data_IF_606087287249
#
_entry.id   IF_606087287249
#
_cell.length_a   1.000
_cell.length_b   1.000
_cell.length_c   1.000
_cell.angle_alpha   90.00
_cell.angle_beta   90.00
_cell.angle_gamma   90.00
#
_symmetry.space_group_name_H-M   'P 1'
#
loop_
_entity.id
_entity.type
_entity.pdbx_description
1 polymer ?
#
# COMPACT_ATOMS: atom_id res chain seq x y z
N UNK A 1 3.65 -5.14 1.39
CA UNK A 1 2.80 -4.19 1.69
C UNK A 1 2.60 -2.99 1.01
N UNK A 2 4.15 -1.68 1.20
CA UNK A 2 4.53 -0.64 0.12
C UNK A 2 3.54 -0.70 -1.21
N UNK A 3 3.68 -1.66 -2.12
CA UNK A 3 3.50 -2.14 -3.46
C UNK A 3 1.71 -2.14 -3.28
N UNK A 4 1.34 -2.69 -2.23
CA UNK A 4 -0.39 -2.78 -2.34
C UNK A 4 -0.88 -1.45 -1.60
N UNK A 5 0.14 -0.71 -0.63
CA UNK A 5 -0.55 1.10 0.00
C UNK A 5 -0.43 1.57 -1.61
N UNK A 6 0.86 1.25 -2.41
CA UNK A 6 0.44 2.53 -3.40
C UNK A 6 -0.81 1.95 -4.61
N UNK A 7 -1.09 0.51 -4.92
CA UNK A 7 -2.32 0.18 -5.48
C UNK A 7 -3.38 0.65 -5.27
N UNK A 8 -3.58 0.68 -3.91
CA UNK A 8 -4.26 1.32 -2.47
C UNK A 8 -5.33 2.52 -2.89
N UNK A 9 -3.96 3.42 -2.96
CA UNK A 9 -3.83 5.15 -2.79
C UNK A 9 -4.27 5.29 -4.23
N UNK A 10 -3.64 4.54 -5.46
CA UNK A 10 -4.19 4.98 -6.80
C UNK A 10 -5.43 4.28 -7.23
N UNK A 11 -6.01 3.71 -6.05
CA UNK A 11 -7.84 3.34 -6.71
C UNK A 11 -8.60 3.17 -6.04
N UNK A 12 -8.37 3.35 -4.75
CA UNK A 12 -9.58 3.42 -3.69
C UNK A 12 -9.66 1.95 -3.21
N UNK A 13 -9.20 1.24 -3.52
CA UNK A 13 -9.17 -0.57 -2.86
C UNK A 13 -8.91 -0.58 -1.58
N UNK A 14 -8.96 -0.76 -0.54
CA UNK A 14 -8.85 -1.08 0.94
C UNK A 14 -7.92 -2.22 1.30
N UNK A 15 -7.14 -2.18 2.33
CA UNK A 15 -6.59 -3.83 2.83
C UNK A 15 -8.05 -4.24 3.81
N UNK A 16 -8.08 -5.63 3.21
CA UNK A 16 -9.36 -5.85 4.32
C UNK A 16 -9.24 -6.79 5.68
N UNK A 17 -7.83 -6.55 5.74
CA UNK A 17 -7.77 -6.84 7.38
C UNK A 17 -6.07 -6.01 7.41
N UNK A 18 -6.01 -5.72 8.53
CA UNK A 18 -4.48 -5.45 9.22
C UNK A 18 -3.15 -6.35 8.57
N UNK A 19 -2.46 -5.90 7.57
CA UNK A 19 -1.77 -6.27 6.99
C UNK A 19 -2.01 -6.95 5.49
N UNK A 20 -2.94 -7.36 5.68
CA UNK A 20 -4.17 -8.11 4.47
C UNK A 20 -3.81 -9.58 4.94
N UNK A 21 -4.41 -10.37 3.96
CA UNK A 21 -4.45 -12.00 4.45
C UNK A 21 -3.39 -12.69 4.01
N UNK A 22 -2.72 -12.54 2.61
CA UNK A 22 -1.41 -13.02 2.53
C UNK A 22 -1.57 -15.31 2.31
N UNK A 23 -2.88 -14.91 1.82
CA UNK A 23 -3.28 -16.68 1.46
C UNK A 23 -1.92 -17.31 1.18
N UNK A 24 -2.12 -19.14 1.34
CA UNK A 24 -0.54 -19.77 0.39
C UNK A 24 -2.20 -20.08 -0.75
N UNK A 25 -1.12 -19.68 -1.99
CA UNK A 25 -2.44 -19.87 -3.60
C UNK A 25 -1.66 -20.34 -4.60
N UNK A 26 -1.84 -20.20 -5.68
CA UNK A 26 -1.64 -20.15 -6.79
C UNK A 26 -2.34 -19.88 -7.94
N UNK A 27 -1.64 -19.26 -9.14
CA UNK A 27 -2.25 -19.05 -10.29
C UNK A 27 -3.50 -19.05 -11.11
N UNK A 28 -4.06 -20.54 -10.43
CA UNK A 28 -5.02 -21.64 -11.16
C UNK A 28 -6.13 -21.30 -9.93
N UNK A 29 -5.81 -20.56 -8.68
CA UNK A 29 -6.90 -20.98 -7.71
C UNK A 29 -6.85 -19.01 -7.37
N UNK A 30 -6.52 -18.25 -7.53
CA UNK A 30 -6.87 -16.91 -7.28
C UNK A 30 -8.17 -16.50 -6.56
N UNK A 31 -8.86 -16.67 -8.02
CA UNK A 31 -10.13 -16.35 -8.45
C UNK A 31 -11.02 -17.33 -6.96
N UNK A 32 -10.45 -18.70 -6.74
CA UNK A 32 -11.06 -19.15 -5.63
C UNK A 32 -11.14 -18.76 -4.11
N UNK A 33 -9.39 -18.54 -4.19
CA UNK A 33 -8.53 -18.02 -2.66
C UNK A 33 -9.11 -16.58 -2.46
N UNK A 34 -9.31 -15.73 -3.79
CA UNK A 34 -9.78 -14.11 -3.31
C UNK A 34 -10.78 -14.25 -3.60
N UNK A 35 -12.14 -14.81 -3.31
CA UNK A 35 -13.43 -15.15 -3.03
C UNK A 35 -13.71 -14.37 -1.75
N UNK A 36 -15.12 -14.23 -1.82
CA UNK A 36 -15.83 -13.58 -0.37
C UNK A 36 -16.02 -15.07 0.49
N UNK A 37 -16.06 -15.00 1.58
CA UNK A 37 -15.65 -15.81 2.38
C UNK A 37 -17.34 -16.42 2.36
N UNK A 38 -18.72 -15.97 2.33
CA UNK A 38 -19.57 -16.66 2.08
C UNK A 38 -19.69 -17.74 0.84
N UNK A 39 -18.84 -17.31 -0.08
CA UNK A 39 -18.18 -18.31 -1.42
C UNK A 39 -17.32 -19.06 -1.20
N UNK A 40 -16.48 -19.24 -0.05
CA UNK A 40 -15.23 -20.36 0.63
C UNK A 40 -14.49 -19.68 0.36
N UNK A 41 -14.04 -18.14 0.35
CA UNK A 41 -12.94 -17.55 -0.14
C UNK A 41 -12.56 -16.71 1.00
N UNK A 42 -11.37 -16.33 0.98
CA UNK A 42 -10.58 -15.42 2.36
C UNK A 42 -10.82 -14.26 2.70
N UNK A 43 -11.90 -13.52 1.85
CA UNK A 43 -11.97 -11.73 2.25
C UNK A 43 -13.37 -11.52 2.93
N UNK A 44 -13.63 -11.01 3.73
CA UNK A 44 -14.34 -10.39 4.47
C UNK A 44 -15.74 -9.41 3.72
N UNK A 45 -14.77 -8.76 2.32
CA UNK A 45 -15.53 -7.93 1.39
C UNK A 45 -15.04 -8.11 0.16
N UNK A 46 -15.34 -7.06 -1.07
CA UNK A 46 -14.99 -6.79 -2.15
C UNK A 46 -14.32 -5.45 -2.37
N UNK A 47 -13.34 -5.15 -3.14
CA UNK A 47 -13.00 -3.86 -3.25
C UNK A 47 -11.75 -3.95 -2.76
N UNK A 48 -10.28 -5.06 -2.66
CA UNK A 48 -9.58 -5.10 -1.51
C UNK A 48 -8.53 -5.27 -2.89
N UNK A 49 -6.82 -5.05 -1.70
CA UNK A 49 -5.91 -5.12 -1.99
C UNK A 49 -5.55 -6.14 -1.50
N UNK A 50 -4.89 -7.62 -2.00
CA UNK A 50 -4.07 -8.25 -1.42
C UNK A 50 -2.95 -8.85 -2.03
N UNK A 51 -2.30 -10.00 -1.23
CA UNK A 51 -1.04 -11.05 -1.80
C UNK A 51 -1.39 -12.25 -1.77
N UNK A 52 -0.93 -12.94 -2.82
CA UNK A 52 -0.31 -14.72 -2.74
C UNK A 52 0.80 -15.04 -2.43
N UNK A 53 0.93 -15.77 -1.24
CA UNK A 53 2.05 -16.72 -1.03
C UNK A 53 2.12 -17.88 -2.04
N UNK A 54 3.26 -18.14 -2.51
CA UNK A 54 2.80 -19.39 -3.21
C UNK A 54 3.85 -19.14 -4.81
N UNK A 55 2.83 -20.07 -5.78
CA UNK A 55 3.39 -20.41 -7.37
C UNK A 55 2.52 -19.38 -7.85
N UNK A 56 2.20 -17.80 -7.58
CA UNK A 56 1.88 -16.46 -7.88
C UNK A 56 3.03 -15.81 -8.83
N UNK A 57 3.82 -15.53 -8.42
CA UNK A 57 4.94 -14.88 -9.14
C UNK A 57 5.92 -15.47 -10.05
N UNK A 58 6.29 -14.70 -11.04
CA UNK A 58 6.14 -13.10 -11.60
C UNK A 58 4.99 -12.50 -11.92
N UNK A 59 4.56 -11.42 -11.84
CA UNK A 59 3.50 -11.15 -12.70
C UNK A 59 2.53 -10.24 -11.09
N UNK A 60 1.06 -9.88 -11.82
CA UNK A 60 0.02 -9.09 -11.06
C UNK A 60 -1.14 -9.76 -11.36
N UNK A 61 -2.05 -9.62 -10.49
CA UNK A 61 -3.67 -10.09 -10.84
C UNK A 61 -4.95 -9.42 -10.44
N UNK A 62 -5.89 -9.78 -11.12
CA UNK A 62 -7.02 -9.08 -10.64
C UNK A 62 -8.10 -10.24 -10.78
N UNK A 63 -8.73 -9.99 -9.10
CA UNK A 63 -9.72 -11.28 -9.40
C UNK A 63 -11.18 -10.22 -9.23
N UNK A 64 -11.85 -11.04 -10.62
CA UNK A 64 -13.31 -9.77 -11.10
C UNK A 64 -14.90 -10.43 -10.50
N UNK A 65 -15.58 -10.10 -10.50
CA UNK A 65 -17.27 -11.19 -10.12
C UNK A 65 -17.83 -9.99 -11.14
N UNK A 66 -18.91 -10.69 -11.75
CA UNK A 66 -20.07 -10.11 -12.07
C UNK A 66 -21.33 -10.82 -12.01
N UNK A 67 -22.40 -10.10 -11.43
CA UNK A 67 -23.88 -10.89 -11.31
C UNK A 67 -25.00 -11.07 -13.33
N UNK A 68 -23.95 -10.20 -13.69
CA UNK A 68 -25.04 -10.37 -15.47
C UNK A 68 -25.26 -11.63 -16.06
N UNK A 69 -25.78 -11.94 -16.22
CA UNK A 69 -26.26 -13.38 -16.23
C UNK A 69 -25.89 -13.26 -17.74
N UNK A 70 -25.91 -12.94 -18.60
CA UNK A 70 -25.15 -12.96 -20.09
C UNK A 70 -23.52 -12.60 -20.29
N UNK A 71 -23.47 -12.10 -18.82
CA UNK A 71 -21.70 -11.85 -19.19
C UNK A 71 -21.21 -13.32 -18.73
N UNK A 72 -21.82 -13.80 -17.54
CA UNK A 72 -21.46 -15.15 -17.25
C UNK A 72 -21.33 -16.43 -18.13
N UNK A 73 -21.88 -16.29 -18.88
CA UNK A 73 -21.94 -17.53 -20.02
C UNK A 73 -21.27 -17.10 -20.87
N UNK A 74 -21.13 -15.57 -21.55
CA UNK A 74 -19.82 -15.32 -22.16
C UNK A 74 -18.34 -15.67 -21.60
N UNK A 75 -18.10 -15.17 -20.52
CA UNK A 75 -16.82 -15.85 -19.74
C UNK A 75 -16.75 -17.21 -19.62
N UNK A 76 -17.79 -17.91 -19.43
CA UNK A 76 -17.87 -19.50 -19.50
C UNK A 76 -17.50 -20.22 -21.37
N UNK A 77 -18.46 -19.38 -22.05
CA UNK A 77 -17.23 -19.70 -23.84
C UNK A 77 -16.08 -18.80 -23.93
N UNK A 78 -15.37 -18.42 -22.78
CA UNK A 78 -13.85 -17.66 -23.16
C UNK A 78 -12.98 -18.33 -22.34
N UNK A 79 -13.28 -19.37 -21.25
CA UNK A 79 -12.82 -20.40 -20.57
C UNK A 79 -11.91 -20.10 -19.60
N UNK A 80 -12.90 -18.91 -19.05
CA UNK A 80 -12.47 -18.05 -17.69
C UNK A 80 -12.73 -18.93 -16.35
N UNK A 81 -13.32 -20.00 -16.53
CA UNK A 81 -14.44 -20.93 -15.60
C UNK A 81 -15.85 -20.26 -15.51
N UNK A 82 -16.64 -21.14 -14.57
CA UNK A 82 -18.48 -21.52 -14.45
C UNK A 82 -18.10 -19.73 -13.46
N UNK A 83 -17.57 -19.15 -12.73
CA UNK A 83 -17.49 -18.08 -12.21
C UNK A 83 -18.10 -18.29 -10.75
N UNK A 84 -18.36 -17.44 -9.90
CA UNK A 84 -18.65 -15.96 -10.35
C UNK A 84 -17.46 -15.14 -9.93
N UNK A 85 -16.59 -15.36 -9.95
CA UNK A 85 -15.41 -15.06 -9.52
C UNK A 85 -14.07 -15.38 -10.77
N UNK A 86 -13.61 -14.60 -11.50
CA UNK A 86 -12.53 -14.58 -12.63
C UNK A 86 -11.29 -14.09 -12.22
N UNK A 87 -9.93 -14.91 -13.03
CA UNK A 87 -8.86 -14.20 -12.46
C UNK A 87 -8.29 -13.64 -14.14
N UNK A 88 -8.03 -12.59 -14.23
CA UNK A 88 -6.81 -11.82 -15.39
C UNK A 88 -5.99 -11.66 -14.42
N UNK A 89 -4.54 -12.09 -15.35
CA UNK A 89 -3.47 -12.12 -15.06
C UNK A 89 -2.58 -11.34 -15.66
N UNK A 90 -1.29 -10.74 -15.37
CA UNK A 90 -0.21 -10.67 -16.22
C UNK A 90 1.04 -11.09 -15.26
N UNK A 91 1.50 -11.91 -16.64
CA UNK A 91 2.74 -13.30 -15.99
C UNK A 91 4.34 -13.05 -15.89
N UNK A 92 4.02 -11.66 -15.85
CA UNK A 92 5.34 -10.65 -15.80
C UNK A 92 5.19 -9.31 -15.34
N UNK A 93 6.56 -8.52 -14.88
CA UNK A 93 6.97 -7.47 -14.86
C UNK A 93 8.40 -7.23 -14.86
N UNK A 94 9.00 -6.24 -15.63
CA UNK A 94 10.04 -6.13 -16.18
C UNK A 94 11.10 -4.84 -15.53
N UNK A 95 10.41 -4.21 -14.25
CA UNK A 95 10.75 -3.49 -13.17
C UNK A 95 11.40 -2.26 -14.24
N UNK A 96 12.71 -1.98 -13.88
CA UNK A 96 13.11 -0.90 -14.25
C UNK A 96 13.20 -0.86 -16.16
N UNK A 97 13.58 -1.66 -17.08
CA UNK A 97 13.02 -2.04 -18.02
C UNK A 97 12.02 -1.37 -18.80
N UNK A 98 10.32 -1.39 -18.15
CA UNK A 98 9.35 -0.72 -18.43
C UNK A 98 9.29 0.75 -18.07
N UNK A 99 10.22 1.40 -17.53
CA UNK A 99 10.08 3.06 -17.03
C UNK A 99 10.07 3.55 -17.97
N UNK A 100 11.39 3.30 -19.03
CA UNK A 100 11.24 3.97 -20.32
C UNK A 100 10.20 4.37 -21.11
N UNK A 101 8.83 3.16 -21.46
CA UNK A 101 7.77 3.01 -21.87
C UNK A 101 6.79 4.32 -20.78
N UNK A 102 7.34 4.66 -19.49
CA UNK A 102 6.18 5.47 -19.07
C UNK A 102 6.75 7.01 -18.79
N UNK A 103 8.16 7.28 -19.10
CA UNK A 103 8.87 8.48 -20.02
C UNK A 103 8.12 8.62 -21.59
N UNK A 104 7.96 7.80 -22.13
CA UNK A 104 7.13 8.18 -23.42
C UNK A 104 6.14 8.14 -23.80
N UNK A 105 5.23 7.91 -22.42
CA UNK A 105 3.77 8.24 -22.30
C UNK A 105 3.76 9.43 -22.03
N UNK A 106 4.30 9.91 -20.98
CA UNK A 106 4.44 11.57 -20.24
C UNK A 106 5.03 12.11 -21.09
N UNK A 107 5.73 12.29 -22.12
CA UNK A 107 6.48 12.70 -23.39
C UNK A 107 5.22 13.05 -24.87
N UNK A 108 4.79 12.08 -24.93
CA UNK A 108 3.82 11.83 -25.83
C UNK A 108 2.26 12.34 -25.79
N UNK A 109 1.74 11.81 -24.58
CA UNK A 109 0.29 11.71 -23.91
C UNK A 109 0.33 12.80 -22.29
N UNK A 110 1.35 13.23 -22.12
CA UNK A 110 1.25 14.05 -21.15
C UNK A 110 0.27 13.15 -20.13
N UNK A 111 0.37 12.28 -19.74
CA UNK A 111 -0.04 11.05 -18.82
C UNK A 111 1.01 10.09 -18.14
N UNK A 112 0.59 9.77 -16.79
CA UNK A 112 1.32 9.52 -16.11
C UNK A 112 0.84 8.04 -16.01
N UNK A 113 1.34 6.84 -15.99
CA UNK A 113 0.89 5.26 -15.89
C UNK A 113 -0.16 5.26 -14.31
N UNK A 114 0.59 6.00 -13.30
CA UNK A 114 -0.36 5.66 -12.19
C UNK A 114 -0.06 7.16 -11.39
N UNK A 115 -0.83 7.49 -10.67
CA UNK A 115 -1.18 8.60 -9.80
C UNK A 115 -1.73 8.30 -8.37
N UNK A 116 -1.35 8.41 -7.05
CA UNK A 116 -2.31 8.28 -6.23
C UNK A 116 -3.58 9.35 -6.57
N UNK A 117 -4.72 8.64 -5.51
CA UNK A 117 -5.56 9.84 -5.70
C UNK A 117 -5.20 11.06 -4.54
N UNK A 118 -6.30 11.76 -4.66
CA UNK A 118 -6.54 13.34 -3.69
C UNK A 118 -6.35 12.85 -2.47
N UNK A 119 -6.56 11.60 -1.94
CA UNK A 119 -6.58 11.42 -0.26
C UNK A 119 -5.50 10.02 -0.16
N UNK A 120 -5.59 9.99 0.58
CA UNK A 120 -4.56 8.80 1.33
C UNK A 120 -5.85 7.93 1.81
N UNK A 121 -6.00 6.52 0.80
CA UNK A 121 -6.78 5.22 1.48
C UNK A 121 -6.31 4.27 2.51
N UNK A 122 -4.95 4.33 2.28
CA UNK A 122 -4.26 3.31 3.45
C UNK A 122 -2.61 3.78 3.41
N UNK A 123 -2.33 3.29 4.68
CA UNK A 123 -0.82 3.69 5.31
C UNK A 123 -0.10 2.34 5.71
N UNK A 124 1.29 2.09 5.38
CA UNK A 124 1.90 1.45 5.87
C UNK A 124 3.03 1.82 6.76
N UNK A 125 2.77 1.67 7.84
CA UNK A 125 3.43 2.06 9.43
C UNK A 125 4.11 0.84 9.68
N UNK A 126 5.19 1.60 10.60
CA UNK A 126 6.08 0.70 11.41
C UNK A 126 5.61 -0.43 12.02
N UNK A 127 6.16 -1.28 12.26
CA UNK A 127 6.16 -2.77 12.98
C UNK A 127 7.69 -2.99 14.19
N UNK A 128 7.57 -2.98 15.45
CA UNK A 128 8.95 -3.39 15.80
C UNK A 128 9.08 -4.82 15.37
N UNK A 129 10.28 -5.37 14.70
CA UNK A 129 11.20 -6.50 14.79
C UNK A 129 11.65 -7.32 15.91
N UNK A 130 11.52 -6.56 16.63
CA UNK A 130 12.73 -7.24 18.33
C UNK A 130 12.11 -6.47 19.22
N UNK A 131 12.69 -6.26 20.50
CA UNK A 131 12.33 -5.50 21.32
C UNK A 131 13.33 -3.85 21.39
N UNK A 132 12.73 -3.01 21.91
CA UNK A 132 13.34 -1.45 21.23
C UNK A 132 13.42 -0.79 22.80
N UNK A 133 14.26 -0.25 23.00
CA UNK A 133 14.53 0.49 24.12
C UNK A 133 14.98 1.92 24.16
N UNK A 134 14.34 2.46 24.74
CA UNK A 134 14.58 4.16 25.14
C UNK A 134 16.18 4.23 24.56
N UNK A 135 16.68 4.97 23.91
CA UNK A 135 17.57 6.22 23.63
C UNK A 135 17.86 5.23 22.34
N UNK A 136 17.40 4.00 21.50
CA UNK A 136 17.80 3.44 20.43
C UNK A 136 17.50 4.27 19.27
N UNK A 137 18.29 3.98 18.08
CA UNK A 137 17.69 5.17 16.95
C UNK A 137 17.50 3.68 15.89
N UNK A 138 16.69 4.19 15.58
CA UNK A 138 15.87 2.92 14.07
C UNK A 138 16.49 3.18 12.66
N UNK A 139 17.04 1.60 12.73
CA UNK A 139 17.50 1.69 11.35
C UNK A 139 17.14 1.84 10.16
N UNK A 140 17.13 1.82 8.40
CA UNK A 140 16.62 1.42 7.95
C UNK A 140 15.35 0.69 7.48
N UNK A 141 14.71 0.16 6.68
CA UNK A 141 13.76 -0.43 6.07
C UNK A 141 14.85 -1.63 5.48
N UNK A 142 14.42 -2.74 6.11
CA UNK A 142 15.50 -4.02 5.65
C UNK A 142 16.83 -4.40 6.76
N UNK A 143 16.46 -3.43 7.57
CA UNK A 143 17.23 -3.80 8.95
C UNK A 143 16.66 -4.37 9.63
N UNK A 144 17.04 -4.33 10.95
CA UNK A 144 16.75 -5.34 12.18
C UNK A 144 15.44 -4.81 13.16
N UNK A 145 15.37 -3.60 13.23
CA UNK A 145 14.33 -2.88 14.12
C UNK A 145 12.96 -3.12 13.84
N UNK A 146 12.72 -3.02 12.36
CA UNK A 146 10.96 -2.68 12.23
C UNK A 146 11.30 -3.64 10.88
N UNK A 147 9.68 -3.99 10.39
CA UNK A 147 8.80 -4.12 9.50
C UNK A 147 7.53 -3.39 9.27
N UNK A 148 7.11 -3.31 7.72
CA UNK A 148 6.17 -2.25 7.78
C UNK A 148 4.27 -3.62 7.71
N UNK A 149 3.71 -3.26 8.07
CA UNK A 149 2.51 -3.30 7.74
C UNK A 149 1.54 -2.43 7.26
N UNK A 150 0.61 -2.53 6.39
CA UNK A 150 -0.51 -1.60 5.97
C UNK A 150 -1.87 -1.84 6.74
N UNK A 151 -2.58 -0.78 6.36
CA UNK A 151 -3.84 -0.71 7.64
C UNK A 151 -4.73 0.65 6.53
N UNK A 152 -6.14 0.65 6.66
CA UNK A 152 -6.77 2.11 6.26
C UNK A 152 -6.18 3.28 7.02
N UNK A 153 -5.70 4.06 6.62
CA UNK A 153 -5.48 5.52 6.53
C UNK A 153 -6.06 6.08 7.80
N UNK A 154 -7.48 6.07 8.40
CA UNK A 154 -8.18 6.62 9.26
C UNK A 154 -7.90 5.79 10.53
N UNK A 155 -7.53 4.64 10.33
CA UNK A 155 -7.35 3.28 11.11
C UNK A 155 -5.95 3.90 11.97
N UNK A 156 -4.62 3.85 10.72
CA UNK A 156 -3.14 4.11 11.47
C UNK A 156 -3.05 5.91 11.76
N UNK A 157 -4.40 6.96 11.47
CA UNK A 157 -4.16 7.95 11.97
C UNK A 157 -4.69 7.77 13.38
N UNK A 158 -5.51 7.19 13.63
CA UNK A 158 -6.65 7.20 14.86
C UNK A 158 -5.35 6.29 16.28
N UNK A 159 -4.86 5.70 15.67
CA UNK A 159 -3.69 5.09 16.28
C UNK A 159 -2.57 5.51 16.02
N UNK A 160 -2.38 6.52 15.80
CA UNK A 160 -0.96 7.65 15.79
C UNK A 160 0.34 6.57 15.20
N UNK A 161 -0.30 5.73 14.16
CA UNK A 161 0.59 4.68 13.65
C UNK A 161 2.07 5.96 12.64
N UNK A 162 3.18 5.28 13.32
CA UNK A 162 4.27 5.92 12.42
C UNK A 162 4.45 5.46 11.00
N UNK A 163 4.59 6.15 9.73
CA UNK A 163 4.50 5.79 8.73
C UNK A 163 5.68 5.14 8.27
N UNK A 164 5.72 3.97 7.97
CA UNK A 164 7.26 3.54 7.37
C UNK A 164 8.80 4.01 6.70
N UNK A 165 8.08 4.92 6.12
CA UNK A 165 9.07 5.77 5.36
C UNK A 165 9.77 7.03 6.26
N UNK A 166 9.01 6.95 7.49
CA UNK A 166 9.44 8.33 8.54
C UNK A 166 10.36 7.72 9.51
N UNK A 167 10.46 6.50 9.53
CA UNK A 167 11.05 5.56 10.86
C UNK A 167 12.14 5.63 11.21
N UNK A 168 12.89 5.65 9.97
CA UNK A 168 14.80 5.82 9.70
C UNK A 168 14.91 7.27 10.31
N UNK A 169 15.97 6.55 11.17
CA UNK A 169 16.44 7.67 11.89
C UNK A 169 15.75 8.45 13.43
N UNK A 170 14.85 7.91 13.31
CA UNK A 170 13.63 8.17 14.59
C UNK A 170 14.23 7.52 15.77
N UNK A 171 14.78 8.18 17.19
CA UNK A 171 14.90 7.68 18.39
C UNK A 171 13.82 7.79 19.12
N UNK A 172 13.87 6.07 20.12
CA UNK A 172 13.04 5.76 20.75
C UNK A 172 12.93 6.17 22.01
N UNK A 173 11.75 6.69 22.96
CA UNK A 173 11.60 7.37 23.83
C UNK A 173 10.86 6.79 24.72
N UNK A 174 10.10 5.78 24.12
CA UNK A 174 9.06 4.77 24.88
C UNK A 174 9.28 3.29 24.91
N UNK A 175 9.41 2.01 25.94
CA UNK A 175 9.89 1.31 25.09
C UNK A 175 9.03 0.21 24.23
N UNK A 176 9.01 -0.03 22.80
CA UNK A 176 8.26 -1.07 22.70
C UNK A 176 8.50 -2.47 22.28
N UNK A 177 7.60 -3.20 22.10
CA UNK A 177 7.96 -4.45 22.15
C UNK A 177 7.76 -5.06 20.85
N UNK A 178 8.36 -6.18 20.69
CA UNK A 178 8.32 -7.10 19.39
C UNK A 178 6.64 -7.39 19.31
N UNK A 179 7.50 -7.05 17.73
CA UNK A 179 5.50 -7.02 16.95
C UNK A 179 4.65 -6.22 17.08
N UNK A 180 4.86 -4.97 18.17
CA UNK A 180 4.24 -3.99 18.19
C UNK A 180 4.20 -3.10 17.30
N UNK A 181 3.24 -2.47 16.63
CA UNK A 181 3.07 -0.97 16.19
C UNK A 181 3.95 0.22 16.85
N UNK A 182 4.87 1.22 16.26
CA UNK A 182 5.42 1.92 16.65
C UNK A 182 4.73 3.52 16.25
N UNK A 183 4.49 3.92 17.19
CA UNK A 183 3.83 5.18 17.04
C UNK A 183 4.26 6.08 17.67
N UNK A 184 3.28 7.55 17.20
CA UNK A 184 4.61 8.80 16.96
C UNK A 184 4.37 9.21 18.73
N UNK A 185 4.06 7.78 19.67
CA UNK A 185 4.60 8.87 21.23
C UNK A 185 5.75 7.71 21.57
N UNK A 186 6.00 6.83 20.66
CA UNK A 186 7.12 5.87 20.85
C UNK A 186 8.49 6.30 20.58
N UNK A 187 8.32 7.65 19.67
CA UNK A 187 9.68 7.47 18.86
C UNK A 187 9.46 9.25 18.99
N UNK A 188 10.70 9.72 18.82
CA UNK A 188 10.90 11.47 18.24
C UNK A 188 11.54 11.21 17.38
N UNK A 189 11.13 11.48 16.27
CA UNK A 189 11.29 11.54 14.40
C UNK A 189 12.32 12.77 14.19
N UNK A 190 13.28 11.96 13.12
CA UNK A 190 13.83 13.00 12.76
C UNK A 190 13.33 14.41 11.54
N UNK A 191 13.56 15.27 12.50
CA UNK A 191 12.69 16.65 11.51
C UNK A 191 13.89 17.05 10.66
N UNK A 192 14.78 16.91 10.34
CA UNK A 192 15.58 17.29 9.69
C UNK A 192 15.56 16.77 8.26
N UNK A 193 14.94 15.35 8.44
CA UNK A 193 14.33 14.60 7.05
C UNK A 193 13.33 15.15 6.08
N UNK A 194 13.90 15.59 4.88
CA UNK A 194 13.22 16.21 3.76
C UNK A 194 11.71 15.13 3.72
N UNK A 195 11.49 13.90 4.00
CA UNK A 195 10.56 13.18 3.96
C UNK A 195 9.42 13.25 4.82
N UNK A 196 9.89 13.58 6.44
CA UNK A 196 9.09 14.42 7.68
C UNK A 196 8.40 15.89 7.29
N UNK A 197 9.04 16.91 6.62
CA UNK A 197 8.90 17.77 6.30
C UNK A 197 7.78 17.68 4.48
N UNK A 198 7.82 16.86 3.92
CA UNK A 198 7.02 17.10 3.25
C UNK A 198 5.71 16.29 3.66
N UNK A 199 6.07 15.63 4.81
CA UNK A 199 4.56 14.86 4.96
C UNK A 199 3.59 15.46 6.14
N UNK A 200 4.47 16.26 7.08
CA UNK A 200 4.25 17.58 7.63
C UNK A 200 3.12 18.22 6.66
N UNK A 201 3.51 18.81 5.19
CA UNK A 201 2.90 19.89 4.19
C UNK A 201 1.53 19.07 3.98
N UNK A 202 1.86 17.52 3.68
CA UNK A 202 1.00 16.55 2.86
C UNK A 202 -0.39 16.74 3.91
N UNK A 203 -0.07 16.58 5.09
CA UNK A 203 -0.95 16.11 6.41
C UNK A 203 -1.75 17.63 6.38
N UNK A 204 -1.12 18.82 6.57
CA UNK A 204 -1.72 20.04 6.79
C UNK A 204 -2.51 20.23 5.61
N UNK A 205 -2.00 20.29 4.42
CA UNK A 205 -2.97 19.85 3.07
C UNK A 205 -4.36 19.50 3.30
N UNK A 206 -4.01 18.22 3.41
CA UNK A 206 -5.30 17.17 3.54
C UNK A 206 -6.66 17.42 5.05
N UNK A 207 -5.67 17.57 5.54
CA UNK A 207 -6.34 18.58 6.87
C UNK A 207 -7.39 19.77 6.48
N UNK A 208 -7.19 20.76 5.29
CA UNK A 208 -7.45 22.01 4.67
C UNK A 208 -6.58 23.04 5.84
N UNK A 209 -5.41 22.46 6.21
CA UNK A 209 -4.88 23.78 6.77
C UNK A 209 -4.21 24.79 5.72
N UNK A 210 -3.24 24.55 4.70
CA UNK A 210 -3.05 24.95 3.87
C UNK A 210 -3.72 24.81 2.35
N UNK A 211 -3.76 25.65 1.40
CA UNK A 211 -4.18 25.84 0.07
C UNK A 211 -3.09 25.30 -0.45
N UNK A 212 -3.69 24.92 -2.06
CA UNK A 212 -2.51 23.99 -3.12
C UNK A 212 -1.60 24.94 -3.37
N UNK A 213 -1.84 26.42 -3.26
CA UNK A 213 -0.82 27.22 -3.95
C UNK A 213 0.38 27.62 -3.00
N UNK A 214 -0.33 27.02 -2.02
CA UNK A 214 0.60 27.68 -0.72
C UNK A 214 2.04 25.72 -0.43
N UNK A 215 0.97 24.78 -0.64
CA UNK A 215 2.03 23.75 -0.74
C UNK A 215 3.05 23.44 -1.36
N UNK A 216 2.49 24.04 -2.66
CA UNK A 216 3.60 23.99 -3.97
C UNK A 216 4.62 24.81 -3.61
N UNK A 217 4.32 26.35 -3.62
CA UNK A 217 5.87 26.59 -2.88
C UNK A 217 6.17 26.53 -1.77
N UNK A 218 5.60 25.98 -0.73
CA UNK A 218 6.33 25.66 0.58
C UNK A 218 7.54 24.12 -0.38
N UNK A 219 7.34 23.39 -1.28
CA UNK A 219 7.35 21.73 -1.82
C UNK A 219 8.47 22.49 -2.76
N UNK A 220 8.45 23.59 -3.29
CA UNK A 220 9.82 24.28 -4.42
C UNK A 220 10.79 24.67 -3.53
N UNK A 221 10.26 25.83 -1.86
CA UNK A 221 11.61 25.55 -1.07
C UNK A 221 12.53 24.51 -0.53
N UNK A 222 11.62 23.37 -0.32
CA UNK A 222 11.97 22.16 0.36
C UNK A 222 13.51 22.12 -0.80
N UNK A 223 12.72 21.60 -2.17
CA UNK A 223 13.95 21.11 -3.28
C UNK A 223 14.75 21.92 -3.60
N UNK A 224 15.32 23.40 -2.81
CA UNK A 224 16.38 24.33 -3.34
C UNK A 224 17.43 24.30 -2.03
N UNK A 225 17.09 23.49 -0.93
CA UNK A 225 18.42 23.41 0.04
C UNK A 225 18.96 22.05 -0.34
#
# INVERSE_FOLDING_TARGET
MIEMAAVSNATGLVADVRGMHGPRTSRDKLNQTFALKEHGGVLNRAGVVDYGIGGVHPGVFLVVTTDHPRLRQALVYRDMGEGPYYTLFRPFHLCSIEVPLTCAMLAIRKKSNMTPLDKLVSEVFAVAKRDLSPGHVLEGIGGCDFYGLIDDYETAQREKLVPVGMAKGAKVVTPVRQDEPITYDDVQLNEDSTVFRLRQLQDSWMAGGIQENELLESVEQITQE
#
